data_IF_272010787360
#
_entry.id   IF_272010787360
#
_cell.length_a   1.000
_cell.length_b   1.000
_cell.length_c   1.000
_cell.angle_alpha   90.00
_cell.angle_beta   90.00
_cell.angle_gamma   90.00
#
_symmetry.space_group_name_H-M   'P 1'
#
loop_
_entity.id
_entity.type
_entity.pdbx_description
1 polymer ?
#
# COMPACT_ATOMS: atom_id res chain seq x y z
N UNK A 1 -12.67 73.14 31.69
CA UNK A 1 -12.12 72.09 32.15
C UNK A 1 -10.76 72.20 31.12
N UNK A 2 -9.94 72.83 30.60
CA UNK A 2 -8.44 72.56 31.18
C UNK A 2 -7.84 71.40 31.45
N UNK A 3 -6.55 71.53 30.55
CA UNK A 3 -5.12 70.58 30.71
C UNK A 3 -5.38 69.25 30.23
N UNK A 4 -4.24 68.64 29.55
CA UNK A 4 -3.33 69.23 28.90
C UNK A 4 -2.65 68.38 28.66
N UNK A 5 -2.03 68.15 26.56
CA UNK A 5 -0.42 68.45 26.32
C UNK A 5 0.58 66.97 26.61
N UNK A 6 1.36 66.77 25.52
CA UNK A 6 2.54 67.59 25.15
C UNK A 6 3.15 67.21 23.47
N UNK A 7 3.50 68.22 22.69
CA UNK A 7 4.52 67.91 22.33
C UNK A 7 4.63 66.66 20.93
N UNK A 8 5.38 66.47 19.74
CA UNK A 8 6.49 67.60 19.57
C UNK A 8 6.34 67.39 17.71
N UNK A 9 6.06 68.16 16.68
CA UNK A 9 7.06 68.74 15.81
C UNK A 9 8.09 68.29 15.39
N UNK A 10 8.07 67.97 13.36
CA UNK A 10 9.02 68.58 12.50
C UNK A 10 9.08 67.50 11.57
N UNK A 11 7.75 68.17 10.40
CA UNK A 11 8.69 68.99 9.09
C UNK A 11 9.06 68.63 8.45
N UNK A 12 8.39 68.14 7.23
CA UNK A 12 8.22 68.80 5.94
C UNK A 12 9.43 69.21 5.15
N UNK A 13 10.20 69.33 4.16
CA UNK A 13 8.99 69.89 2.95
C UNK A 13 10.23 68.89 1.89
N UNK A 14 9.74 68.49 1.00
CA UNK A 14 8.66 68.43 -0.41
C UNK A 14 9.23 69.81 -1.19
N UNK A 15 9.98 69.76 -2.05
CA UNK A 15 9.80 70.23 -3.61
C UNK A 15 10.96 70.09 -4.44
N UNK A 16 10.98 70.15 -5.93
CA UNK A 16 11.51 70.11 -6.95
C UNK A 16 12.55 70.98 -7.20
N UNK A 17 13.55 69.56 -8.17
CA UNK A 17 13.66 71.02 -9.32
C UNK A 17 14.50 69.69 -10.15
N UNK A 18 13.70 69.45 -11.87
CA UNK A 18 14.44 68.86 -12.84
C UNK A 18 15.79 69.30 -13.57
N UNK A 19 16.83 68.58 -13.66
CA UNK A 19 17.69 68.43 -15.02
C UNK A 19 17.56 67.57 -15.80
N UNK A 20 17.88 67.51 -17.21
CA UNK A 20 17.87 66.51 -18.29
C UNK A 20 19.12 66.61 -18.81
N UNK A 21 19.86 65.50 -18.99
CA UNK A 21 20.83 65.16 -20.20
C UNK A 21 20.67 63.38 -20.62
N UNK A 22 20.12 63.38 -21.61
CA UNK A 22 20.22 62.56 -22.46
C UNK A 22 21.48 62.14 -23.21
N UNK A 23 21.78 61.35 -24.45
CA UNK A 23 22.38 60.56 -24.83
C UNK A 23 23.46 59.51 -24.21
N UNK A 24 23.87 58.31 -25.07
CA UNK A 24 23.63 57.29 -26.16
C UNK A 24 24.43 56.19 -26.38
N UNK A 25 23.89 55.03 -26.70
CA UNK A 25 24.50 53.89 -27.29
C UNK A 25 25.01 52.53 -26.28
N UNK A 26 24.50 51.44 -26.03
CA UNK A 26 24.55 50.30 -26.57
C UNK A 26 25.07 49.69 -25.99
N UNK A 27 24.76 48.07 -25.93
CA UNK A 27 25.72 47.07 -25.57
C UNK A 27 25.57 46.58 -24.31
N UNK A 28 24.68 45.00 -24.15
CA UNK A 28 24.09 44.33 -22.55
C UNK A 28 22.99 44.04 -22.30
N UNK A 29 22.07 43.28 -23.55
CA UNK A 29 21.22 42.57 -23.06
C UNK A 29 21.86 41.25 -22.26
N UNK A 30 22.37 41.48 -20.92
CA UNK A 30 23.22 40.65 -20.01
C UNK A 30 21.41 39.85 -20.06
N UNK A 31 22.00 38.72 -20.72
CA UNK A 31 20.43 37.28 -20.78
C UNK A 31 21.09 36.55 -19.20
N UNK A 32 20.30 37.12 -18.60
CA UNK A 32 20.47 36.13 -17.38
C UNK A 32 20.30 34.83 -18.20
N UNK A 33 21.53 33.75 -18.11
CA UNK A 33 20.59 32.65 -18.41
C UNK A 33 20.13 32.26 -17.59
N UNK A 34 18.86 31.99 -17.81
CA UNK A 34 17.62 30.94 -17.19
C UNK A 34 18.68 29.92 -16.89
N UNK A 35 18.75 29.80 -15.65
CA UNK A 35 19.42 28.14 -15.15
C UNK A 35 18.65 27.13 -15.94
N UNK A 36 18.79 26.97 -17.10
CA UNK A 36 17.86 25.29 -17.51
C UNK A 36 18.74 24.10 -16.70
N UNK A 37 18.13 23.72 -15.85
CA UNK A 37 18.76 22.19 -15.41
C UNK A 37 20.08 21.65 -16.12
N UNK A 38 21.40 22.49 -15.57
CA UNK A 38 22.43 21.68 -16.47
C UNK A 38 23.40 21.26 -14.91
N UNK A 39 22.94 20.08 -15.32
CA UNK A 39 23.37 18.71 -13.76
C UNK A 39 24.50 17.83 -15.03
N UNK A 40 25.27 16.81 -14.33
CA UNK A 40 26.06 15.88 -15.19
C UNK A 40 24.77 14.87 -15.40
N UNK A 41 25.07 13.91 -16.54
CA UNK A 41 24.50 12.90 -16.21
C UNK A 41 24.66 11.85 -15.24
N UNK A 42 25.55 11.98 -14.39
CA UNK A 42 25.83 10.99 -13.38
C UNK A 42 24.29 11.64 -12.45
N UNK A 43 24.59 13.33 -11.99
CA UNK A 43 23.67 14.12 -11.23
C UNK A 43 22.30 13.90 -11.63
N UNK A 44 21.92 13.59 -12.98
CA UNK A 44 20.99 12.99 -13.43
C UNK A 44 20.03 11.99 -13.15
N UNK A 45 21.20 11.15 -13.26
CA UNK A 45 20.89 9.65 -12.99
C UNK A 45 21.10 9.54 -11.38
N UNK A 46 21.35 10.16 -10.68
CA UNK A 46 20.87 10.01 -9.09
C UNK A 46 19.98 10.57 -8.64
N UNK A 47 19.58 11.98 -9.28
CA UNK A 47 17.86 12.35 -8.97
C UNK A 47 17.06 11.41 -10.09
N UNK A 48 17.54 10.76 -10.53
CA UNK A 48 15.94 9.66 -11.18
C UNK A 48 16.06 8.61 -10.16
N UNK A 49 17.68 8.08 -9.85
CA UNK A 49 17.50 7.33 -8.82
C UNK A 49 16.33 7.28 -7.51
N UNK A 50 16.59 8.72 -6.57
CA UNK A 50 16.06 9.07 -6.40
C UNK A 50 14.03 9.14 -6.23
N UNK A 51 13.42 9.15 -7.45
CA UNK A 51 12.38 9.49 -7.83
C UNK A 51 11.96 8.30 -7.65
N UNK A 52 12.63 7.01 -8.28
CA UNK A 52 12.47 5.53 -8.31
C UNK A 52 12.49 4.91 -6.86
N UNK A 53 12.85 5.45 -6.01
CA UNK A 53 12.64 5.23 -4.49
C UNK A 53 11.78 5.58 -3.48
N UNK A 54 11.87 6.81 -4.73
CA UNK A 54 10.26 7.45 -3.91
C UNK A 54 9.11 6.55 -4.49
N UNK A 55 8.50 6.40 -5.72
CA UNK A 55 8.08 5.94 -6.65
C UNK A 55 7.82 4.45 -5.65
N UNK A 56 8.88 3.50 -5.16
CA UNK A 56 8.91 2.44 -4.28
C UNK A 56 8.46 2.49 -2.52
N UNK A 57 8.18 3.80 -2.41
CA UNK A 57 7.46 4.17 -0.96
C UNK A 57 6.44 4.02 -1.39
N UNK A 58 5.83 4.29 -2.53
CA UNK A 58 4.39 4.73 -2.76
C UNK A 58 3.59 3.64 -2.81
N UNK A 59 4.40 3.02 -3.45
CA UNK A 59 4.03 0.93 -3.52
C UNK A 59 4.07 0.44 -2.01
N UNK A 60 4.57 0.95 -1.42
CA UNK A 60 5.07 0.14 -0.02
C UNK A 60 4.28 0.96 1.10
N UNK A 61 3.62 1.66 1.08
CA UNK A 61 2.64 2.79 2.11
C UNK A 61 1.36 2.00 2.09
N UNK A 62 1.29 2.16 3.56
CA UNK A 62 0.14 1.52 4.19
C UNK A 62 -0.28 1.75 5.30
N UNK A 63 -1.82 2.50 5.19
CA UNK A 63 -2.34 2.46 6.89
C UNK A 63 -1.84 1.60 7.76
N UNK A 64 -2.41 0.53 7.12
CA UNK A 64 -1.77 -0.48 8.20
C UNK A 64 -0.70 -0.90 9.02
N UNK A 65 -0.75 -1.07 10.38
CA UNK A 65 0.88 -2.12 10.78
C UNK A 65 1.01 -2.97 10.10
N UNK A 66 2.09 -3.45 9.74
CA UNK A 66 3.03 -4.46 8.94
C UNK A 66 4.36 -4.44 10.17
N UNK A 67 4.43 -6.23 9.81
CA UNK A 67 6.07 -6.52 10.61
C UNK A 67 7.00 -5.76 9.28
N UNK A 68 8.43 -5.20 10.38
CA UNK A 68 9.17 -5.19 9.43
C UNK A 68 9.78 -5.97 7.86
N UNK A 69 9.83 -7.09 8.37
CA UNK A 69 10.04 -8.34 7.57
C UNK A 69 9.10 -7.92 6.39
N UNK A 70 7.73 -7.89 6.52
CA UNK A 70 6.83 -7.64 5.40
C UNK A 70 7.04 -6.60 4.32
N UNK A 71 7.19 -5.43 5.17
CA UNK A 71 7.67 -4.12 4.23
C UNK A 71 8.92 -4.06 3.38
N UNK A 72 9.95 -5.18 4.09
CA UNK A 72 11.41 -5.24 3.68
C UNK A 72 11.29 -6.52 2.30
N UNK A 73 9.99 -7.48 2.58
CA UNK A 73 10.22 -8.14 1.71
C UNK A 73 9.06 -7.84 0.39
N UNK A 74 8.26 -6.74 0.72
CA UNK A 74 7.34 -6.49 -0.49
C UNK A 74 7.97 -5.72 -1.33
N UNK A 75 9.34 -4.90 -0.74
CA UNK A 75 10.48 -4.27 -1.66
C UNK A 75 10.93 -4.77 -2.11
N UNK A 76 11.36 -5.68 -1.80
CA UNK A 76 12.07 -6.88 -2.56
C UNK A 76 11.69 -7.36 -3.64
N UNK A 77 10.17 -7.37 -3.73
CA UNK A 77 9.22 -8.11 -4.94
C UNK A 77 9.05 -7.07 -5.78
N UNK A 78 9.85 -6.29 -5.60
CA UNK A 78 9.87 -5.03 -6.40
C UNK A 78 10.83 -4.91 -7.36
N UNK A 79 10.67 -4.99 -8.90
CA UNK A 79 11.89 -5.32 -10.04
C UNK A 79 12.62 -3.49 -10.03
N UNK A 80 13.79 -4.32 -9.38
CA UNK A 80 15.13 -3.50 -9.48
C UNK A 80 15.41 -2.91 -8.32
N UNK A 81 14.71 -3.40 -7.11
CA UNK A 81 15.15 -2.47 -5.75
C UNK A 81 15.54 -3.88 -4.77
N UNK A 82 16.58 -3.35 -4.49
CA UNK A 82 17.48 -4.33 -3.16
C UNK A 82 17.21 -3.92 -2.03
N UNK A 83 17.23 -4.49 -1.30
CA UNK A 83 16.43 -4.21 -0.09
C UNK A 83 18.24 -4.71 0.84
N UNK A 84 18.83 -3.36 1.02
CA UNK A 84 20.45 -3.30 1.85
C UNK A 84 20.03 -3.62 3.40
N UNK A 85 19.26 -2.75 3.73
CA UNK A 85 19.36 -2.80 5.74
C UNK A 85 17.34 -2.65 6.19
N UNK A 86 17.03 -3.35 6.89
CA UNK A 86 16.15 -2.80 8.04
C UNK A 86 16.06 -3.05 8.91
N UNK A 87 15.85 -2.01 9.87
CA UNK A 87 15.48 -1.95 11.01
C UNK A 87 14.35 -1.17 11.46
N UNK A 88 13.79 -1.52 13.10
CA UNK A 88 12.41 -1.56 13.34
C UNK A 88 11.85 -2.76 13.78
N UNK A 89 10.45 -2.58 14.50
CA UNK A 89 9.48 -4.15 14.49
C UNK A 89 8.33 -4.46 13.22
N UNK A 90 7.70 -3.48 13.56
CA UNK A 90 6.49 -2.97 12.90
C UNK A 90 6.47 -1.32 12.28
N UNK A 91 5.30 -0.95 11.38
CA UNK A 91 5.10 0.39 10.91
C UNK A 91 4.34 1.00 12.07
N UNK A 92 3.95 0.45 13.35
CA UNK A 92 3.77 1.13 14.11
C UNK A 92 4.25 2.24 14.93
N UNK A 93 4.11 3.33 16.05
CA UNK A 93 4.63 3.85 16.64
C UNK A 93 6.02 4.38 15.67
N UNK A 94 6.99 3.71 16.34
CA UNK A 94 8.90 4.30 15.54
C UNK A 94 8.77 4.20 13.98
N UNK A 95 7.88 2.72 13.77
CA UNK A 95 8.08 2.71 11.96
C UNK A 95 9.17 1.73 12.10
N UNK A 96 9.14 1.85 10.66
CA UNK A 96 10.19 0.58 10.17
C UNK A 96 11.33 1.50 8.77
N UNK A 97 12.38 1.41 9.21
CA UNK A 97 13.78 1.41 8.44
C UNK A 97 14.23 0.95 7.45
N UNK A 98 14.37 1.65 5.89
CA UNK A 98 14.56 0.51 5.07
C UNK A 98 16.14 1.31 4.71
N UNK A 99 17.14 0.60 4.08
CA UNK A 99 17.85 1.13 3.29
C UNK A 99 18.17 0.22 1.97
N UNK A 100 17.23 1.31 0.47
CA UNK A 100 17.19 0.40 -0.40
C UNK A 100 18.41 1.09 -1.53
N UNK A 101 18.53 -0.02 -2.31
CA UNK A 101 19.42 0.06 -3.32
C UNK A 101 18.86 0.56 -4.54
N UNK A 102 18.66 1.17 -5.70
CA UNK A 102 17.69 1.51 -6.59
C UNK A 102 18.63 1.95 -7.66
N UNK A 103 18.01 1.52 -9.17
CA UNK A 103 18.87 2.04 -10.30
C UNK A 103 18.42 3.94 -10.44
N UNK A 104 19.21 4.18 -11.37
CA UNK A 104 18.84 5.67 -11.87
C UNK A 104 19.18 5.52 -13.47
N UNK A 105 18.74 6.32 -14.09
CA UNK A 105 19.80 6.66 -15.31
C UNK A 105 19.49 8.10 -15.75
N UNK A 106 20.45 8.42 -16.06
CA UNK A 106 20.77 10.53 -16.50
C UNK A 106 21.59 9.95 -17.84
N UNK A 107 20.80 11.20 -18.74
CA UNK A 107 21.68 11.52 -20.17
C UNK A 107 22.00 13.04 -19.71
N UNK A 108 23.50 13.54 -21.00
CA UNK A 108 23.43 14.64 -20.85
C UNK A 108 23.00 15.25 -22.16
N UNK A 109 22.83 16.79 -21.77
CA UNK A 109 22.57 17.42 -23.42
C UNK A 109 21.00 17.69 -23.49
N UNK A 110 19.93 18.48 -23.77
CA UNK A 110 18.77 18.73 -23.46
C UNK A 110 18.40 18.89 -25.03
N UNK A 111 19.32 19.25 -26.06
CA UNK A 111 19.29 19.20 -27.72
C UNK A 111 19.73 18.24 -28.22
N UNK A 112 20.64 17.26 -27.95
CA UNK A 112 21.16 15.92 -28.23
C UNK A 112 21.75 15.12 -27.17
N UNK A 113 21.16 14.52 -26.36
CA UNK A 113 21.12 13.32 -25.54
C UNK A 113 22.50 12.76 -26.00
N UNK A 114 23.03 12.59 -25.23
CA UNK A 114 24.27 11.73 -24.43
C UNK A 114 24.06 10.56 -24.22
N UNK A 115 25.20 9.96 -24.19
CA UNK A 115 25.14 8.31 -23.74
C UNK A 115 24.26 8.13 -22.68
N UNK A 116 23.51 7.12 -21.80
CA UNK A 116 22.64 7.20 -20.62
C UNK A 116 23.85 6.65 -19.67
N UNK A 117 23.92 7.17 -18.70
CA UNK A 117 24.83 6.92 -17.27
C UNK A 117 23.53 6.09 -16.95
N UNK A 118 23.86 4.74 -16.03
CA UNK A 118 23.00 4.23 -14.97
C UNK A 118 23.97 4.41 -13.83
N UNK A 119 23.38 4.67 -12.55
CA UNK A 119 23.91 4.13 -11.37
C UNK A 119 22.90 3.81 -10.29
N UNK A 120 23.68 3.17 -9.45
CA UNK A 120 22.57 2.97 -8.35
C UNK A 120 23.08 3.39 -7.41
N UNK A 121 21.89 3.83 -6.42
CA UNK A 121 22.58 5.08 -5.46
C UNK A 121 21.91 3.66 -4.18
N UNK A 122 21.49 4.26 -2.68
CA UNK A 122 20.95 3.93 -1.92
C UNK A 122 20.34 5.03 -1.56
N UNK A 123 19.35 4.74 -0.58
CA UNK A 123 18.42 5.50 -0.13
C UNK A 123 17.71 5.33 1.38
N UNK A 124 17.87 5.48 2.42
CA UNK A 124 17.00 5.50 3.53
C UNK A 124 15.45 6.18 3.66
N UNK A 125 14.76 5.26 4.14
CA UNK A 125 13.28 5.86 3.66
C UNK A 125 12.96 5.02 5.42
N UNK A 126 11.89 5.54 5.63
CA UNK A 126 10.89 5.73 7.26
C UNK A 126 9.61 5.59 7.15
N UNK A 127 9.15 3.93 7.31
CA UNK A 127 6.92 3.65 6.63
C UNK A 127 7.16 3.80 8.39
N UNK A 128 6.05 4.50 8.25
CA UNK A 128 5.16 4.31 9.65
C UNK A 128 3.36 4.48 9.33
N UNK A 129 2.61 3.74 10.37
CA UNK A 129 1.13 4.25 10.00
C UNK A 129 0.89 5.60 10.75
N UNK A 130 1.80 6.35 11.56
CA UNK A 130 1.86 8.13 11.53
C UNK A 130 2.48 8.99 10.67
N UNK A 131 3.27 8.34 9.51
CA UNK A 131 3.38 9.29 8.45
C UNK A 131 2.57 9.50 7.23
N UNK A 132 2.69 10.72 7.17
CA UNK A 132 1.61 11.00 5.81
C UNK A 132 2.41 10.20 4.44
N UNK A 133 1.21 10.06 3.92
CA UNK A 133 1.46 9.47 2.44
C UNK A 133 2.68 10.56 2.31
N UNK A 134 3.69 10.11 1.07
CA UNK A 134 4.81 10.73 0.46
C UNK A 134 5.86 10.98 1.28
N UNK A 135 5.42 11.29 2.53
CA UNK A 135 6.42 11.64 3.45
C UNK A 135 7.61 10.87 4.09
N UNK A 136 8.21 9.85 3.14
CA UNK A 136 8.99 9.06 3.96
C UNK A 136 10.47 9.10 4.58
N UNK A 137 10.44 10.44 4.38
CA UNK A 137 12.29 11.33 4.43
C UNK A 137 13.00 10.30 3.95
N UNK A 138 13.16 10.25 2.76
CA UNK A 138 13.94 9.82 1.36
C UNK A 138 15.45 10.88 1.63
N UNK A 139 15.96 10.03 2.29
CA UNK A 139 17.41 10.27 2.08
C UNK A 139 18.50 9.67 1.38
N UNK A 140 19.54 9.99 0.81
CA UNK A 140 20.53 9.35 0.16
C UNK A 140 21.57 8.99 1.28
N UNK A 141 22.00 7.65 1.35
CA UNK A 141 23.16 7.15 2.25
C UNK A 141 24.31 6.23 1.11
N UNK A 142 25.45 6.51 1.67
CA UNK A 142 26.03 5.16 1.49
C UNK A 142 25.31 3.80 1.39
N UNK A 143 25.79 3.45 0.41
CA UNK A 143 25.18 1.56 -0.05
C UNK A 143 26.25 1.15 1.17
N UNK A 144 24.98 0.46 2.30
CA UNK A 144 25.66 -0.87 3.24
C UNK A 144 26.67 -1.86 2.37
N UNK A 145 27.43 -1.85 3.01
CA UNK A 145 28.38 -2.93 2.84
C UNK A 145 27.37 -4.47 2.61
N UNK A 146 27.86 -5.34 1.88
CA UNK A 146 27.50 -7.30 1.49
C UNK A 146 26.29 -7.08 0.34
N UNK A 147 25.84 -8.40 0.00
CA UNK A 147 24.82 -7.97 -0.75
C UNK A 147 23.34 -7.78 -0.32
N UNK A 148 22.72 -7.59 -1.25
CA UNK A 148 20.89 -7.46 -0.82
C UNK A 148 20.27 -8.69 0.15
N UNK A 149 19.68 -8.42 1.03
CA UNK A 149 18.81 -9.23 1.87
C UNK A 149 18.14 -10.15 1.03
N UNK A 150 18.00 -11.58 1.44
CA UNK A 150 17.20 -12.85 0.99
C UNK A 150 15.93 -13.00 1.59
N UNK A 151 15.10 -12.97 1.25
CA UNK A 151 13.46 -13.32 1.67
C UNK A 151 13.04 -14.67 1.48
N UNK A 152 12.88 -15.51 2.74
CA UNK A 152 12.03 -17.11 2.37
C UNK A 152 10.09 -16.65 1.57
N UNK A 153 10.13 -17.54 0.43
CA UNK A 153 8.63 -16.74 -0.15
C UNK A 153 7.62 -17.08 1.11
N UNK A 154 6.56 -16.22 0.44
CA UNK A 154 5.48 -15.76 1.33
C UNK A 154 4.68 -16.59 1.89
N UNK A 155 4.33 -17.07 3.20
CA UNK A 155 3.66 -18.00 3.49
C UNK A 155 2.35 -18.65 2.68
N UNK A 156 2.25 -19.46 2.12
CA UNK A 156 1.06 -19.64 1.31
C UNK A 156 -0.17 -19.88 2.32
N UNK A 157 -1.31 -19.15 1.49
CA UNK A 157 -2.91 -19.44 2.26
C UNK A 157 -3.55 -20.30 1.69
N UNK A 158 -3.84 -21.91 2.69
CA UNK A 158 -4.61 -23.04 2.25
C UNK A 158 -5.71 -22.70 0.75
N UNK A 159 -5.61 -23.43 0.07
CA UNK A 159 -6.81 -23.23 -0.99
C UNK A 159 -7.95 -24.37 -0.26
N UNK A 160 -9.54 -23.53 -0.66
CA UNK A 160 -10.48 -23.96 0.57
C UNK A 160 -10.84 -24.91 -0.82
N UNK A 161 -11.76 -26.06 -0.21
CA UNK A 161 -12.01 -27.02 -1.01
C UNK A 161 -13.63 -27.07 -1.40
N UNK A 162 -13.64 -26.20 -2.48
CA UNK A 162 -14.80 -26.09 -3.12
C UNK A 162 -15.87 -27.06 -3.84
N UNK A 163 -14.88 -28.05 -4.43
CA UNK A 163 -15.53 -28.94 -5.30
C UNK A 163 -15.78 -30.39 -4.32
N UNK A 164 -14.85 -30.51 -3.43
CA UNK A 164 -14.44 -31.72 -2.34
C UNK A 164 -15.68 -31.38 -1.14
N UNK A 165 -16.24 -30.32 -1.05
CA UNK A 165 -17.22 -29.92 -0.01
C UNK A 165 -18.40 -30.07 -0.50
N UNK A 166 -18.86 -29.13 -1.88
CA UNK A 166 -20.03 -29.81 -2.82
C UNK A 166 -20.30 -31.45 -2.80
N UNK A 167 -19.03 -32.34 -2.85
CA UNK A 167 -19.39 -33.58 -3.18
C UNK A 167 -19.74 -34.56 -1.99
N UNK A 168 -18.93 -34.01 -0.98
CA UNK A 168 -19.18 -34.37 0.38
C UNK A 168 -20.61 -34.06 1.28
N UNK A 169 -20.96 -33.24 0.64
CA UNK A 169 -22.26 -32.51 1.75
C UNK A 169 -23.47 -33.64 1.71
N UNK A 170 -24.06 -33.82 2.81
CA UNK A 170 -25.34 -35.00 2.62
C UNK A 170 -26.48 -34.13 1.61
N UNK A 171 -26.88 -34.91 0.70
CA UNK A 171 -28.35 -34.58 0.11
C UNK A 171 -29.51 -34.95 0.84
N UNK A 172 -30.27 -34.10 0.79
CA UNK A 172 -31.75 -34.59 1.98
C UNK A 172 -32.63 -34.50 1.43
N UNK A 173 -33.74 -35.82 0.79
CA UNK A 173 -34.86 -35.46 -0.06
C UNK A 173 -35.95 -34.81 0.53
N UNK A 174 -36.47 -33.83 -0.31
CA UNK A 174 -37.76 -32.97 0.07
C UNK A 174 -38.84 -33.75 1.29
N UNK A 175 -38.84 -32.77 2.28
CA UNK A 175 -39.61 -33.47 3.21
C UNK A 175 -39.07 -33.64 4.66
N UNK A 176 -37.61 -34.17 4.38
CA UNK A 176 -36.56 -34.53 5.43
C UNK A 176 -36.45 -33.13 6.21
N UNK A 177 -35.40 -33.53 6.75
CA UNK A 177 -34.39 -32.34 7.65
C UNK A 177 -32.61 -32.93 7.34
N UNK A 178 -32.46 -31.86 7.21
CA UNK A 178 -30.95 -31.83 7.54
C UNK A 178 -30.30 -32.08 9.01
N UNK A 179 -29.08 -32.55 8.67
CA UNK A 179 -28.47 -33.29 10.48
C UNK A 179 -27.22 -32.39 10.42
N UNK A 180 -27.39 -31.76 11.33
CA UNK A 180 -25.56 -31.07 11.68
C UNK A 180 -24.41 -31.61 11.88
N UNK A 181 -25.24 -33.10 12.70
CA UNK A 181 -23.77 -33.72 13.01
C UNK A 181 -23.56 -34.75 12.05
N UNK A 182 -24.29 -35.07 10.65
CA UNK A 182 -24.02 -35.38 9.64
C UNK A 182 -23.17 -34.43 8.67
N UNK A 183 -23.25 -32.99 8.82
CA UNK A 183 -22.65 -32.08 8.17
C UNK A 183 -21.36 -31.73 8.43
N UNK A 184 -21.13 -31.80 9.80
CA UNK A 184 -20.12 -31.96 10.63
C UNK A 184 -18.95 -32.98 10.73
N UNK A 185 -19.42 -34.33 10.43
CA UNK A 185 -18.70 -35.28 10.00
C UNK A 185 -18.13 -35.15 8.16
N UNK A 186 -19.39 -34.94 7.11
CA UNK A 186 -18.73 -34.50 5.94
C UNK A 186 -17.58 -33.65 5.96
N UNK A 187 -17.67 -32.60 6.56
CA UNK A 187 -16.63 -31.59 6.08
C UNK A 187 -15.56 -32.18 7.62
N UNK A 188 -15.28 -32.67 8.39
CA UNK A 188 -14.44 -33.51 9.11
C UNK A 188 -13.47 -34.47 8.12
N UNK A 189 -14.23 -35.48 7.81
CA UNK A 189 -13.41 -36.37 6.65
C UNK A 189 -12.77 -35.79 5.22
N UNK A 190 -13.22 -34.20 4.89
CA UNK A 190 -12.11 -33.14 4.39
C UNK A 190 -11.01 -33.33 4.49
N UNK A 191 -10.45 -33.73 5.76
CA UNK A 191 -9.13 -33.21 6.47
C UNK A 191 -8.71 -32.19 6.44
N UNK A 192 -9.00 -30.89 6.61
CA UNK A 192 -9.06 -29.56 6.43
C UNK A 192 -7.41 -29.00 6.58
N UNK A 193 -6.94 -27.76 5.89
CA UNK A 193 -6.16 -27.43 6.61
C UNK A 193 -6.06 -26.68 8.11
N UNK A 194 -5.12 -26.68 8.95
CA UNK A 194 -5.46 -26.26 10.43
C UNK A 194 -6.02 -24.74 10.43
N UNK A 195 -5.47 -23.91 9.38
CA UNK A 195 -6.09 -22.51 9.33
C UNK A 195 -7.16 -22.56 8.38
N UNK A 196 -7.98 -23.68 7.90
CA UNK A 196 -9.63 -23.46 7.65
C UNK A 196 -9.85 -23.39 8.88
N UNK A 197 -10.52 -22.50 9.40
CA UNK A 197 -11.76 -22.39 10.20
C UNK A 197 -13.24 -22.68 9.15
N UNK A 198 -14.04 -23.59 10.60
CA UNK A 198 -15.38 -24.06 9.81
C UNK A 198 -16.25 -23.67 11.32
N UNK A 199 -17.63 -23.31 10.61
CA UNK A 199 -18.54 -22.43 11.01
C UNK A 199 -20.08 -23.15 10.75
N UNK A 200 -20.53 -23.78 11.63
CA UNK A 200 -21.77 -24.18 11.27
C UNK A 200 -22.75 -23.79 12.37
N UNK A 201 -24.48 -23.61 11.75
CA UNK A 201 -25.76 -23.56 12.44
C UNK A 201 -26.70 -24.09 11.83
N UNK A 202 -27.36 -25.06 12.48
CA UNK A 202 -28.85 -25.39 11.96
C UNK A 202 -29.73 -24.36 12.61
N UNK A 203 -30.65 -24.43 11.15
CA UNK A 203 -31.83 -23.58 11.26
C UNK A 203 -33.29 -24.10 10.69
N UNK A 204 -34.39 -24.46 11.32
CA UNK A 204 -35.52 -25.21 11.09
C UNK A 204 -34.98 -26.57 10.55
N UNK A 205 -35.45 -26.45 9.39
CA UNK A 205 -34.79 -28.36 8.30
C UNK A 205 -34.04 -28.20 7.66
N UNK A 206 -33.01 -26.62 7.79
CA UNK A 206 -31.24 -26.70 7.15
C UNK A 206 -30.28 -25.94 7.67
N UNK A 207 -29.16 -26.47 7.72
CA UNK A 207 -27.65 -26.10 7.77
C UNK A 207 -27.04 -25.33 7.25
N UNK A 208 -26.82 -24.26 7.63
CA UNK A 208 -25.50 -23.61 7.01
C UNK A 208 -24.25 -23.81 7.75
N UNK A 209 -23.45 -24.03 7.06
CA UNK A 209 -21.85 -24.14 6.58
C UNK A 209 -21.36 -22.71 6.34
N UNK A 210 -20.07 -22.33 6.52
CA UNK A 210 -19.03 -21.90 5.98
C UNK A 210 -17.48 -22.18 6.24
N UNK A 211 -16.67 -22.50 5.15
CA UNK A 211 -15.39 -22.73 5.79
C UNK A 211 -14.77 -21.34 4.96
N UNK A 212 -13.85 -20.72 6.25
CA UNK A 212 -12.85 -19.45 5.83
C UNK A 212 -11.36 -19.64 6.31
N UNK A 213 -10.45 -18.42 5.60
CA UNK A 213 -9.12 -18.90 5.93
C UNK A 213 -9.17 -17.37 5.61
N UNK A 214 -7.97 -16.77 6.90
CA UNK A 214 -7.66 -15.30 6.35
C UNK A 214 -6.16 -15.20 5.20
N UNK A 215 -6.28 -15.29 4.06
CA UNK A 215 -5.29 -14.86 3.25
C UNK A 215 -3.72 -14.08 4.06
N UNK A 216 -3.12 -14.07 4.08
CA UNK A 216 -1.68 -13.72 4.88
C UNK A 216 -1.73 -12.09 3.93
N UNK A 217 -1.78 -11.90 2.80
CA UNK A 217 -1.39 -10.48 2.32
C UNK A 217 -2.73 -9.87 1.66
N UNK A 218 -3.83 -10.39 1.87
CA UNK A 218 -5.56 -9.81 1.72
C UNK A 218 -6.41 -9.60 2.95
N UNK A 219 -6.99 -8.39 2.23
CA UNK A 219 -7.80 -7.88 3.72
C UNK A 219 -9.12 -8.26 3.38
N UNK A 220 -9.74 -8.87 2.47
CA UNK A 220 -11.17 -10.41 2.54
C UNK A 220 -10.90 -11.53 3.13
N UNK A 221 -11.21 -11.92 3.89
CA UNK A 221 -11.38 -13.60 3.72
C UNK A 221 -11.49 -13.99 2.63
N UNK A 222 -11.22 -15.19 2.63
CA UNK A 222 -11.41 -16.63 1.58
C UNK A 222 -12.60 -17.27 1.93
N UNK A 223 -13.54 -17.68 1.33
CA UNK A 223 -14.79 -18.28 2.10
C UNK A 223 -15.45 -19.43 1.06
N UNK A 224 -16.13 -20.35 1.65
CA UNK A 224 -16.97 -21.32 0.76
C UNK A 224 -17.93 -21.58 2.12
N UNK A 225 -19.63 -21.23 1.54
CA UNK A 225 -20.74 -20.91 2.23
C UNK A 225 -21.23 -22.57 1.62
N UNK A 226 -22.31 -22.54 2.75
CA UNK A 226 -22.90 -24.20 1.98
C UNK A 226 -24.11 -24.11 2.94
N UNK A 227 -25.24 -24.11 2.19
CA UNK A 227 -26.57 -24.53 2.74
C UNK A 227 -26.99 -25.98 2.04
N UNK A 228 -27.39 -26.83 3.54
CA UNK A 228 -27.96 -28.38 3.10
C UNK A 228 -29.19 -27.93 3.23
N UNK A 229 -30.19 -28.41 2.96
CA UNK A 229 -31.27 -27.97 3.25
C UNK A 229 -32.69 -29.29 2.23
N UNK A 230 -34.03 -29.88 2.43
CA UNK A 230 -34.61 -30.64 1.99
C UNK A 230 -34.83 -29.92 0.43
N UNK A 231 -34.84 -31.23 -0.59
CA UNK A 231 -34.62 -30.98 -1.93
C UNK A 231 -33.34 -30.48 -2.43
N UNK A 232 -32.44 -29.32 -1.31
CA UNK A 232 -31.46 -28.38 -2.41
C UNK A 232 -30.69 -28.64 -1.05
N UNK A 233 -29.53 -28.70 -1.69
CA UNK A 233 -27.58 -28.48 -1.11
C UNK A 233 -27.00 -27.67 -2.55
N UNK A 234 -26.61 -26.07 -1.82
CA UNK A 234 -25.88 -25.39 -2.30
C UNK A 234 -24.81 -25.35 -1.80
N UNK A 235 -23.87 -25.01 -2.94
CA UNK A 235 -22.31 -24.46 -2.25
C UNK A 235 -21.87 -22.99 -3.47
N UNK A 236 -21.60 -22.02 -2.98
CA UNK A 236 -21.25 -20.88 -3.13
C UNK A 236 -20.10 -19.98 -2.32
N UNK A 237 -19.53 -19.40 -3.67
CA UNK A 237 -17.95 -18.35 -3.09
C UNK A 237 -19.28 -16.92 -3.02
N UNK A 238 -19.09 -15.86 -1.75
CA UNK A 238 -19.78 -14.29 -1.90
C UNK A 238 -18.81 -13.92 -3.19
N UNK A 239 -19.35 -12.59 -2.91
CA UNK A 239 -18.05 -11.45 -3.71
C UNK A 239 -17.03 -11.29 -2.99
N UNK A 240 -15.99 -10.43 -3.90
CA UNK A 240 -15.26 -10.03 -3.06
C UNK A 240 -15.63 -8.98 -1.61
N UNK A 241 -16.67 -8.35 -1.77
CA UNK A 241 -17.33 -7.19 -0.81
C UNK A 241 -17.70 -7.69 -0.06
N UNK A 242 -18.56 -8.89 0.25
CA UNK A 242 -19.17 -9.74 0.84
C UNK A 242 -18.30 -10.23 2.00
N UNK A 243 -16.72 -10.32 1.43
CA UNK A 243 -15.67 -11.55 2.18
C UNK A 243 -15.08 -10.13 2.98
N UNK A 244 -15.32 -9.53 3.12
CA UNK A 244 -14.61 -8.17 3.46
C UNK A 244 -14.97 -8.13 5.30
N UNK A 245 -14.00 -7.71 6.05
CA UNK A 245 -14.26 -7.93 7.60
C UNK A 245 -15.42 -6.82 7.59
N UNK A 246 -16.36 -7.32 8.63
CA UNK A 246 -17.51 -6.55 8.66
C UNK A 246 -18.94 -6.86 8.10
N UNK A 247 -18.50 -7.06 6.53
CA UNK A 247 -19.39 -7.34 5.94
C UNK A 247 -20.52 -8.88 5.97
N UNK A 248 -20.34 -9.55 7.32
CA UNK A 248 -21.35 -10.46 7.59
C UNK A 248 -21.04 -12.17 6.55
N UNK A 249 -20.28 -11.97 5.26
CA UNK A 249 -20.61 -12.98 4.17
C UNK A 249 -19.90 -14.04 4.17
N UNK A 250 -19.10 -13.80 5.51
CA UNK A 250 -17.84 -15.31 5.32
C UNK A 250 -18.60 -16.06 7.22
N UNK A 251 -20.24 -16.11 7.08
CA UNK A 251 -20.47 -16.71 8.08
C UNK A 251 -21.94 -17.99 8.19
N UNK A 252 -21.76 -18.41 9.04
CA UNK A 252 -23.03 -19.77 8.69
C UNK A 252 -24.38 -19.34 9.12
N UNK A 253 -24.53 -18.48 9.34
CA UNK A 253 -25.69 -17.19 9.08
C UNK A 253 -26.05 -17.06 7.84
N UNK A 254 -25.05 -16.04 7.23
CA UNK A 254 -25.77 -15.68 5.85
C UNK A 254 -25.08 -16.95 4.79
N UNK A 255 -25.01 -18.34 5.67
CA UNK A 255 -25.33 -19.45 4.60
C UNK A 255 -26.70 -19.55 4.59
N UNK A 256 -27.66 -19.48 6.06
CA UNK A 256 -28.77 -20.39 6.01
C UNK A 256 -29.57 -18.81 5.58
N UNK A 257 -29.49 -17.51 5.47
CA UNK A 257 -29.85 -16.38 4.69
C UNK A 257 -29.12 -15.54 4.03
N UNK A 258 -28.79 -15.98 3.13
CA UNK A 258 -27.61 -15.19 1.87
C UNK A 258 -28.22 -13.73 1.69
N UNK A 259 -27.05 -12.97 1.97
CA UNK A 259 -27.27 -11.46 1.58
C UNK A 259 -27.78 -11.68 0.06
N UNK A 260 -28.07 -10.65 -0.33
CA UNK A 260 -28.74 -10.05 -2.08
C UNK A 260 -27.44 -9.83 -2.44
N UNK A 261 -27.01 -9.79 -3.92
CA UNK A 261 -25.57 -9.69 -4.28
C UNK A 261 -25.03 -8.41 -4.24
N UNK A 262 -24.07 -7.47 -3.92
CA UNK A 262 -23.77 -6.08 -4.07
C UNK A 262 -23.84 -5.88 -5.76
N UNK A 263 -24.90 -4.49 -5.78
CA UNK A 263 -25.04 -3.79 -6.99
C UNK A 263 -23.90 -2.69 -7.65
#
# INVERSE_FOLDING_TARGET
MRSGAVRRDHERMRRLAILLLPVLLSAGCGSVPYAAGGGTAEERATEDARKTAQLVGDKLYTARVRPAQDIAHRAADLDDVEVMRVSGTSTAGAGVTLVLRVPGTGTEGWFAPGEPVTVKRCFRMRFSTTTEFRHYGTREVACPAGEPLKFKPWPKTPELPYEKLRKALPRVPAGGRADEAKVRAAVASLRLDPAISSEFRAEGDAVGLVLKVKPYLSDAFDCVLARVSPGRTSVWVPSRIQRMPGEAGCTASNALHPMPPPH
#
